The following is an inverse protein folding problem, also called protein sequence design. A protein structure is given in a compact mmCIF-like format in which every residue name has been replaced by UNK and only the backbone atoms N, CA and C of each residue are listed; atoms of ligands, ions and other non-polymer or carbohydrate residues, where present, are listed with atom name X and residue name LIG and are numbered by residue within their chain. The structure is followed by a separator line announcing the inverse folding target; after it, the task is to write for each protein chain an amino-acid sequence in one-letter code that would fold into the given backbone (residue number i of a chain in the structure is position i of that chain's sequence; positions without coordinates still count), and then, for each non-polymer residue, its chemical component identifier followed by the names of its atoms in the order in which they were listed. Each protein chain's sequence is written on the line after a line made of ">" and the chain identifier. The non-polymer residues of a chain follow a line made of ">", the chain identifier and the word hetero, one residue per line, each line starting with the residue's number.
data_IF_509045611418
#
_entry.id   IF_509045611418
#
_cell.length_a   1.000
_cell.length_b   1.000
_cell.length_c   1.000
_cell.angle_alpha   90.00
_cell.angle_beta   90.00
_cell.angle_gamma   90.00
#
_symmetry.space_group_name_H-M   'P 1'
#
loop_
_entity.id
_entity.type
_entity.pdbx_description
1 polymer ?
#
# COMPACT_ATOMS: atom_id res chain seq x y z
N UNK A 1 -50.70 -21.94 52.22
CA UNK A 1 -48.88 -22.50 52.30
C UNK A 1 -48.35 -22.02 50.63
N UNK A 2 -48.32 -20.97 50.36
CA UNK A 2 -48.57 -20.17 49.01
C UNK A 2 -47.51 -19.39 48.52
N UNK A 3 -46.03 -19.73 48.55
CA UNK A 3 -45.00 -19.03 48.85
C UNK A 3 -43.89 -19.71 47.81
N UNK A 4 -44.35 -20.95 46.86
CA UNK A 4 -42.84 -21.14 45.87
C UNK A 4 -43.53 -21.29 44.22
N UNK A 5 -44.58 -20.25 44.09
CA UNK A 5 -44.58 -20.18 42.49
C UNK A 5 -44.29 -19.07 41.93
N UNK A 6 -44.02 -18.15 42.45
CA UNK A 6 -42.90 -16.69 41.70
C UNK A 6 -41.42 -16.63 41.87
N UNK A 7 -40.58 -17.44 42.01
CA UNK A 7 -39.38 -17.03 41.45
C UNK A 7 -39.30 -17.43 39.89
N UNK A 8 -38.93 -16.29 39.47
CA UNK A 8 -38.35 -16.47 38.49
C UNK A 8 -38.10 -17.33 36.93
N UNK A 9 -38.70 -18.06 36.30
CA UNK A 9 -39.35 -17.56 34.84
C UNK A 9 -38.08 -16.81 34.12
N UNK A 10 -37.62 -15.88 34.75
CA UNK A 10 -36.42 -15.13 33.91
C UNK A 10 -35.10 -15.23 34.73
N UNK A 11 -34.46 -16.54 33.76
CA UNK A 11 -33.17 -15.98 33.31
C UNK A 11 -33.13 -16.77 31.59
N UNK A 12 -33.87 -15.74 30.78
CA UNK A 12 -33.14 -14.71 29.82
C UNK A 12 -32.27 -16.19 29.73
N UNK A 13 -32.05 -16.50 28.57
CA UNK A 13 -32.02 -16.26 26.89
C UNK A 13 -31.00 -14.98 26.93
N UNK A 14 -29.97 -15.15 27.83
CA UNK A 14 -28.44 -14.88 27.67
C UNK A 14 -27.35 -15.21 28.65
N UNK A 15 -26.64 -16.35 28.27
CA UNK A 15 -25.53 -16.96 27.47
C UNK A 15 -25.16 -16.53 26.57
N UNK A 16 -24.95 -14.99 26.59
CA UNK A 16 -24.26 -14.61 25.56
C UNK A 16 -23.59 -16.09 24.41
N UNK A 17 -23.76 -15.67 23.24
CA UNK A 17 -23.10 -16.59 21.62
C UNK A 17 -21.80 -15.45 22.42
N UNK A 18 -20.62 -16.23 23.13
CA UNK A 18 -19.47 -15.96 22.95
C UNK A 18 -19.29 -15.86 21.36
N UNK A 19 -19.69 -15.55 20.85
CA UNK A 19 -18.69 -14.74 19.38
C UNK A 19 -17.18 -14.63 20.14
N UNK A 20 -16.54 -15.55 20.29
CA UNK A 20 -14.82 -15.28 20.53
C UNK A 20 -14.49 -14.88 19.01
N UNK A 21 -14.75 -13.22 19.61
CA UNK A 21 -14.13 -12.28 17.91
C UNK A 21 -12.76 -12.76 18.55
N UNK A 22 -12.10 -14.24 18.00
CA UNK A 22 -10.79 -14.31 17.92
C UNK A 22 -10.47 -13.42 17.22
N UNK A 23 -10.07 -11.83 17.48
CA UNK A 23 -9.23 -10.71 17.56
C UNK A 23 -7.73 -11.40 16.75
N UNK A 24 -7.84 -12.61 15.59
CA UNK A 24 -6.42 -13.08 15.64
C UNK A 24 -6.14 -11.73 14.69
N UNK A 25 -5.29 -11.20 15.11
CA UNK A 25 -4.33 -10.07 15.27
C UNK A 25 -3.78 -10.41 13.12
N UNK A 26 -4.36 -9.93 12.01
CA UNK A 26 -3.92 -10.36 10.93
C UNK A 26 -2.73 -10.16 10.55
N UNK A 27 -1.99 -10.65 9.73
CA UNK A 27 -0.49 -9.96 9.05
C UNK A 27 -0.89 -9.20 7.44
N UNK A 28 0.13 -7.98 7.39
CA UNK A 28 -0.11 -7.35 6.16
C UNK A 28 -0.95 -8.39 5.47
N UNK A 29 0.39 -9.38 4.80
CA UNK A 29 0.02 -10.54 3.77
C UNK A 29 -1.60 -10.91 3.69
N UNK A 30 -1.87 -11.49 4.86
CA UNK A 30 -3.73 -11.85 4.85
C UNK A 30 -4.25 -10.90 4.70
N UNK A 31 -4.41 -9.60 4.92
CA UNK A 31 -5.78 -8.84 4.62
C UNK A 31 -5.11 -8.06 3.12
N UNK A 32 -3.81 -7.91 2.59
CA UNK A 32 -3.81 -8.13 0.98
C UNK A 32 -4.53 -9.01 -0.04
N UNK A 33 -4.75 -10.42 0.79
CA UNK A 33 -4.77 -11.89 0.17
C UNK A 33 -6.39 -12.07 0.30
N UNK A 34 -7.11 -11.78 1.01
CA UNK A 34 -8.34 -11.97 1.83
C UNK A 34 -9.11 -10.77 1.00
N UNK A 35 -8.45 -9.17 0.72
CA UNK A 35 -9.34 -8.54 0.51
C UNK A 35 -9.37 -8.84 -1.43
N UNK A 36 -10.35 -8.67 -1.76
CA UNK A 36 -11.02 -9.56 -3.63
C UNK A 36 -10.59 -7.73 -4.70
N UNK A 37 -10.13 -7.14 -3.71
CA UNK A 37 -9.86 -5.80 -4.71
C UNK A 37 -8.23 -5.35 -4.50
N UNK A 38 -7.68 -5.99 -4.01
CA UNK A 38 -6.12 -5.90 -3.56
C UNK A 38 -5.61 -7.44 -4.37
N UNK A 39 -6.56 -7.92 -5.04
CA UNK A 39 -6.06 -9.64 -5.62
C UNK A 39 -4.56 -9.29 -7.20
N UNK A 40 -4.88 -8.14 -7.66
CA UNK A 40 -3.72 -7.82 -8.54
C UNK A 40 -2.32 -7.95 -8.10
N UNK A 41 -2.16 -6.97 -6.74
CA UNK A 41 -1.14 -6.66 -6.17
C UNK A 41 -0.69 -7.97 -5.40
N UNK A 42 -1.40 -8.87 -5.15
CA UNK A 42 -1.14 -10.04 -4.13
C UNK A 42 -0.39 -11.13 -5.10
N UNK A 43 -1.12 -11.24 -6.39
CA UNK A 43 -0.68 -11.79 -7.44
C UNK A 43 0.97 -11.52 -7.49
N UNK A 44 1.36 -10.43 -7.76
CA UNK A 44 3.11 -10.11 -7.82
C UNK A 44 3.94 -9.94 -5.96
N UNK A 45 2.98 -10.71 -5.17
CA UNK A 45 3.61 -10.54 -3.80
C UNK A 45 4.08 -12.43 -3.67
N UNK A 46 2.57 -13.01 -4.24
CA UNK A 46 2.38 -14.65 -3.93
C UNK A 46 3.62 -14.94 -4.27
N UNK A 47 3.69 -16.50 -3.13
CA UNK A 47 4.99 -17.16 -3.64
C UNK A 47 6.31 -16.46 -4.11
N UNK A 48 6.47 -15.66 -3.73
CA UNK A 48 8.34 -14.58 -3.40
C UNK A 48 8.76 -14.65 -2.41
N UNK A 49 10.37 -14.27 -2.54
CA UNK A 49 10.85 -13.82 -1.21
C UNK A 49 10.24 -12.76 -0.63
N UNK A 50 9.75 -11.43 -1.19
CA UNK A 50 8.83 -10.38 -0.51
C UNK A 50 7.47 -10.63 0.25
N UNK A 51 6.67 -12.05 -0.14
CA UNK A 51 5.99 -12.54 1.11
C UNK A 51 6.20 -12.98 2.05
N UNK A 52 7.28 -13.89 1.56
CA UNK A 52 8.21 -14.59 3.14
C UNK A 52 8.83 -13.54 4.03
N UNK A 53 9.09 -12.16 3.85
CA UNK A 53 9.90 -11.27 4.43
C UNK A 53 8.84 -10.31 5.32
N UNK A 54 7.43 -10.39 4.12
CA UNK A 54 6.39 -9.48 4.78
C UNK A 54 5.67 -10.72 6.30
N UNK A 55 5.57 -11.74 6.38
CA UNK A 55 5.07 -12.33 7.27
C UNK A 55 5.73 -12.62 8.27
N UNK A 56 7.17 -12.60 7.92
CA UNK A 56 8.14 -12.24 9.32
C UNK A 56 8.28 -11.14 10.21
N UNK A 57 8.44 -11.80 11.49
CA UNK A 57 8.72 -11.01 12.66
C UNK A 57 9.58 -10.17 12.60
N UNK A 58 9.68 -8.38 12.37
CA UNK A 58 10.67 -7.79 12.76
C UNK A 58 10.28 -6.79 13.70
N UNK A 59 11.58 -6.29 14.56
CA UNK A 59 11.45 -5.04 15.47
C UNK A 59 10.68 -3.48 15.15
N UNK A 60 10.65 -3.60 13.59
CA UNK A 60 9.38 -2.41 12.90
C UNK A 60 8.48 -2.92 12.55
N UNK A 61 7.04 -2.26 12.13
CA UNK A 61 6.23 -2.39 11.36
C UNK A 61 6.51 -1.78 10.53
N UNK A 62 5.37 -2.57 9.48
CA UNK A 62 5.53 -1.88 7.92
C UNK A 62 4.26 -1.22 7.64
N UNK A 63 4.34 -0.21 6.57
CA UNK A 63 3.49 0.69 5.99
C UNK A 63 3.34 0.14 4.28
N UNK A 64 2.21 -0.02 3.73
CA UNK A 64 1.95 -0.99 2.41
C UNK A 64 1.00 0.22 2.13
N UNK A 65 1.39 0.67 0.73
CA UNK A 65 0.34 1.72 0.02
C UNK A 65 -0.20 0.24 -1.47
N UNK A 66 -0.84 0.50 -1.19
CA UNK A 66 -1.82 -1.22 -2.05
C UNK A 66 -2.57 -0.48 -3.26
N UNK A 67 -1.95 -0.38 -4.28
CA UNK A 67 -3.21 -0.44 -5.29
C UNK A 67 -4.09 -1.08 -6.22
N UNK A 68 -5.56 -0.71 -5.74
CA UNK A 68 -6.54 -1.88 -6.06
C UNK A 68 -6.38 -2.38 -7.57
N UNK A 69 -7.20 -3.13 -7.62
CA UNK A 69 -7.66 -3.77 -9.45
C UNK A 69 -7.46 -2.67 -10.42
N UNK A 70 -8.30 -1.68 -10.39
CA UNK A 70 -8.81 -0.90 -11.15
C UNK A 70 -7.73 0.18 -10.86
N UNK A 71 -6.68 0.50 -10.08
CA UNK A 71 -5.59 1.20 -10.62
C UNK A 71 -4.43 0.62 -11.10
N UNK A 72 -4.51 -0.61 -11.34
CA UNK A 72 -3.69 -2.09 -12.48
C UNK A 72 -4.44 -1.80 -14.04
N UNK A 73 -6.01 -1.63 -13.38
CA UNK A 73 -6.34 -1.68 -15.02
C UNK A 73 -6.33 -0.27 -15.73
N UNK A 74 -6.46 0.88 -14.88
CA UNK A 74 -6.02 2.16 -16.03
C UNK A 74 -4.87 1.83 -16.04
N UNK A 75 -3.69 1.25 -16.01
CA UNK A 75 -2.62 1.51 -16.17
C UNK A 75 -2.49 1.27 -18.06
N UNK A 76 -1.97 2.02 -18.69
CA UNK A 76 -1.93 1.88 -20.49
C UNK A 76 -1.14 0.16 -20.41
N UNK A 77 -1.48 0.14 -21.84
CA UNK A 77 -1.71 -1.21 -21.84
C UNK A 77 0.18 -1.65 -22.32
N UNK A 78 0.53 -0.32 -22.82
CA UNK A 78 2.55 -0.32 -23.43
C UNK A 78 2.96 -0.70 -21.68
N UNK A 79 2.37 -0.04 -20.72
CA UNK A 79 3.07 -0.25 -19.16
C UNK A 79 2.73 -0.97 -18.32
N UNK A 80 1.28 -1.96 -18.80
CA UNK A 80 0.95 -3.04 -18.07
C UNK A 80 1.75 -4.67 -19.06
N UNK A 81 1.85 -4.33 -20.05
CA UNK A 81 2.86 -5.52 -20.69
C UNK A 81 4.19 -5.47 -20.40
N UNK A 82 4.45 -4.47 -20.28
CA UNK A 82 6.32 -4.08 -19.77
C UNK A 82 6.34 -4.53 -18.10
N UNK A 83 5.47 -4.13 -17.40
CA UNK A 83 4.88 -4.75 -15.83
C UNK A 83 5.22 -6.36 -16.15
N UNK A 84 4.85 -6.88 -17.09
CA UNK A 84 4.39 -8.49 -17.03
C UNK A 84 5.62 -9.16 -17.72
N UNK A 85 6.32 -8.36 -18.79
CA UNK A 85 7.23 -8.68 -19.50
C UNK A 85 8.62 -8.98 -18.12
N UNK A 86 8.73 -8.57 -17.23
CA UNK A 86 9.80 -7.65 -16.82
C UNK A 86 9.50 -7.69 -15.82
N UNK A 87 9.93 -9.53 -14.75
CA UNK A 87 10.16 -9.94 -13.37
C UNK A 87 10.72 -8.68 -12.81
N UNK A 88 12.09 -8.25 -12.77
CA UNK A 88 12.91 -7.37 -11.92
C UNK A 88 12.55 -6.11 -11.63
N UNK A 89 11.77 -5.43 -12.88
CA UNK A 89 10.63 -3.84 -12.62
C UNK A 89 9.49 -4.07 -12.08
N UNK A 90 8.53 -4.75 -12.62
CA UNK A 90 8.03 -5.73 -11.44
C UNK A 90 8.39 -5.82 -10.14
N UNK A 91 9.41 -6.57 -9.72
CA UNK A 91 9.51 -6.58 -8.33
C UNK A 91 9.88 -5.57 -7.73
N UNK A 92 11.16 -4.84 -8.20
CA UNK A 92 11.39 -2.84 -7.60
C UNK A 92 9.66 -2.28 -7.60
N UNK A 93 8.73 -2.30 -8.73
CA UNK A 93 7.66 -1.56 -8.87
C UNK A 93 6.87 -1.52 -7.50
N UNK A 94 6.86 -3.00 -7.36
CA UNK A 94 6.08 -3.41 -5.67
C UNK A 94 6.71 -3.21 -4.54
N UNK A 95 7.84 -3.20 -5.07
CA UNK A 95 8.70 -2.81 -3.83
C UNK A 95 8.61 -1.05 -3.23
N UNK A 96 8.57 -0.44 -4.04
CA UNK A 96 8.29 1.21 -3.90
C UNK A 96 7.45 0.95 -3.00
N UNK A 97 6.24 0.64 -3.19
CA UNK A 97 4.91 0.66 -2.50
C UNK A 97 5.32 0.68 -0.61
N UNK A 98 6.10 -0.16 -0.33
CA UNK A 98 6.52 -1.07 0.90
C UNK A 98 7.25 0.50 1.22
N UNK A 99 7.24 0.48 2.87
CA UNK A 99 7.85 1.64 3.91
C UNK A 99 8.08 0.54 4.93
N UNK A 100 9.64 0.82 5.63
CA UNK A 100 9.66 0.67 7.25
C UNK A 100 9.20 1.78 8.10
N UNK A 101 8.36 1.42 9.15
CA UNK A 101 7.88 1.82 10.14
C UNK A 101 6.66 2.45 9.78
N UNK A 102 5.71 2.24 10.91
CA UNK A 102 4.20 2.26 11.05
C UNK A 102 3.74 3.85 10.42
N UNK A 103 3.32 4.40 9.37
CA UNK A 103 2.84 5.29 9.13
C UNK A 103 1.08 5.57 9.30
N UNK A 104 0.73 5.74 10.16
CA UNK A 104 -0.97 5.68 10.46
C UNK A 104 -1.55 7.00 9.89
N UNK A 105 -2.25 7.32 9.15
CA UNK A 105 -2.71 8.71 9.15
C UNK A 105 -3.67 9.64 9.89
N UNK A 106 -3.40 9.26 11.71
CA UNK A 106 -3.24 9.81 12.48
C UNK A 106 -2.27 10.23 13.05
N UNK A 107 -0.76 10.06 11.84
CA UNK A 107 0.34 10.58 12.72
C UNK A 107 0.63 11.92 11.61
N UNK A 108 0.06 11.76 10.96
CA UNK A 108 0.39 12.95 9.90
C UNK A 108 -0.45 14.15 10.39
N UNK A 109 -0.40 15.51 9.39
CA UNK A 109 -0.72 16.32 9.59
C UNK A 109 -0.60 17.15 8.23
N UNK A 110 -0.92 18.40 7.90
CA UNK A 110 -1.07 19.42 6.81
C UNK A 110 0.31 19.30 6.33
N UNK A 111 1.17 19.51 6.95
CA UNK A 111 2.80 19.45 7.39
C UNK A 111 3.08 18.13 5.84
N UNK A 112 3.85 18.59 4.60
CA UNK A 112 4.55 17.44 3.85
C UNK A 112 5.84 16.80 4.57
N UNK A 113 5.94 15.37 4.59
CA UNK A 113 6.87 14.46 5.86
C UNK A 113 7.43 13.84 4.41
N UNK A 114 8.64 13.93 4.33
CA UNK A 114 9.53 12.60 3.39
C UNK A 114 9.58 11.48 3.86
N UNK A 115 9.40 10.26 3.52
CA UNK A 115 9.88 9.21 4.02
C UNK A 115 10.24 8.64 2.51
N UNK A 116 11.19 7.28 3.12
CA UNK A 116 12.04 6.87 2.29
C UNK A 116 11.50 5.28 2.17
N UNK A 117 11.24 4.37 0.66
CA UNK A 117 11.01 3.73 0.02
C UNK A 117 12.01 2.30 0.89
N UNK A 118 11.65 1.03 0.83
CA UNK A 118 12.09 -0.05 0.85
C UNK A 118 13.06 -0.41 -0.06
N UNK A 119 13.25 0.30 -1.50
CA UNK A 119 13.95 0.78 -2.78
C UNK A 119 15.43 1.89 -2.03
N UNK A 120 15.01 2.71 -1.51
CA UNK A 120 15.31 4.13 -1.15
C UNK A 120 15.17 4.95 -1.60
N UNK A 121 13.91 5.28 -2.40
CA UNK A 121 13.46 6.56 -2.55
C UNK A 121 12.79 6.88 -2.19
N UNK A 122 12.75 8.45 -1.81
CA UNK A 122 11.57 9.36 -1.17
C UNK A 122 10.05 8.95 -1.81
N UNK A 123 9.27 9.71 -0.68
CA UNK A 123 8.03 9.89 -0.70
C UNK A 123 7.76 10.67 -0.06
N UNK A 124 6.66 11.41 -0.55
CA UNK A 124 5.67 12.56 0.22
C UNK A 124 4.56 11.87 0.77
N UNK A 125 4.19 12.24 1.98
CA UNK A 125 2.82 11.57 3.12
C UNK A 125 2.55 12.98 3.47
N UNK A 126 1.50 13.31 3.20
CA UNK A 126 0.81 14.63 4.69
C UNK A 126 -0.66 14.14 4.11
N UNK A 127 -1.89 14.90 5.24
CA UNK A 127 -3.00 15.01 5.59
C UNK A 127 -3.52 16.26 5.53
N UNK A 128 -4.62 15.94 4.81
CA UNK A 128 -5.70 17.37 4.97
C UNK A 128 -6.97 16.79 5.41
N UNK A 129 -7.79 16.45 4.78
CA UNK A 129 -9.49 15.70 5.00
C UNK A 129 -8.76 14.40 4.45
N UNK A 130 -8.15 14.14 3.35
CA UNK A 130 -7.91 12.58 3.44
C UNK A 130 -6.27 12.57 3.57
N UNK A 131 -5.63 11.43 3.72
CA UNK A 131 -4.18 11.16 3.12
C UNK A 131 -4.06 10.80 2.08
N UNK A 132 -2.70 11.77 1.63
CA UNK A 132 -1.79 11.40 0.39
C UNK A 132 -0.66 10.88 0.43
N UNK A 133 -0.76 10.15 -0.32
CA UNK A 133 0.73 9.64 -0.91
C UNK A 133 1.09 10.14 -2.12
N UNK A 134 2.30 11.09 -2.13
CA UNK A 134 2.90 12.09 -3.74
C UNK A 134 1.58 12.60 -4.05
N UNK A 135 0.72 12.61 -4.96
CA UNK A 135 0.11 13.52 -5.38
C UNK A 135 -1.43 12.56 -5.20
N UNK A 136 -1.58 11.36 -4.97
CA UNK A 136 -2.34 10.40 -5.12
C UNK A 136 -3.15 10.42 -3.91
N UNK A 137 -4.49 10.67 -3.59
CA UNK A 137 -5.58 10.34 -2.61
C UNK A 137 -5.58 8.93 -2.10
N UNK A 138 -5.01 8.34 -0.98
CA UNK A 138 -5.75 7.11 -0.36
C UNK A 138 -7.22 6.92 -0.20
N UNK A 139 -7.23 6.13 -0.78
CA UNK A 139 -8.95 5.39 -1.16
C UNK A 139 -9.54 4.58 0.25
N UNK A 140 -8.72 4.05 0.46
CA UNK A 140 -9.14 3.80 1.82
C UNK A 140 -7.95 3.30 2.90
N UNK A 141 -8.29 4.03 4.18
CA UNK A 141 -6.73 4.43 5.20
C UNK A 141 -6.89 3.60 6.15
N UNK A 142 -5.49 3.40 7.11
CA UNK A 142 -5.81 2.41 8.29
C UNK A 142 -6.03 1.23 8.64
N UNK A 143 -6.00 0.48 7.23
CA UNK A 143 -6.44 -1.01 7.60
C UNK A 143 -5.41 -1.30 8.15
N UNK A 144 -5.69 -1.85 9.96
CA UNK A 144 -4.85 -2.29 10.94
C UNK A 144 -4.11 -3.55 10.90
N UNK A 145 -2.97 -4.22 10.89
CA UNK A 145 -2.04 -5.26 10.84
C UNK A 145 -1.15 -5.62 11.71
N UNK A 146 -1.30 -6.44 12.58
CA UNK A 146 -0.50 -7.05 13.24
C UNK A 146 0.70 -6.58 13.41
N UNK A 147 1.09 -6.28 11.98
CA UNK A 147 3.09 -5.86 12.14
C UNK A 147 2.75 -4.80 11.17
N UNK A 148 1.92 -3.98 11.10
CA UNK A 148 1.55 -2.50 10.64
C UNK A 148 0.36 -2.42 9.54
N UNK A 149 0.36 -1.17 8.62
CA UNK A 149 -0.84 -0.89 8.79
C UNK A 149 -1.02 -0.71 6.80
N UNK A 150 -2.10 -0.67 6.32
CA UNK A 150 -2.35 -1.33 4.54
C UNK A 150 -2.93 -0.02 4.28
N UNK A 151 -2.97 1.09 3.74
CA UNK A 151 -3.62 1.97 2.61
C UNK A 151 -4.08 1.77 1.37
N UNK A 152 -5.06 1.76 0.88
CA UNK A 152 -5.56 1.18 -0.63
C UNK A 152 -5.15 2.18 -1.63
N UNK A 153 -4.83 2.51 -2.24
CA UNK A 153 -4.47 3.50 -3.27
C UNK A 153 -5.39 2.99 -4.52
N UNK A 154 -6.11 4.12 -5.54
CA UNK A 154 -6.53 4.14 -6.68
C UNK A 154 -5.38 4.30 -8.25
N UNK A 155 -4.22 4.36 -7.68
CA UNK A 155 -3.04 4.53 -8.59
C UNK A 155 -1.36 3.55 -8.60
N UNK A 156 -0.94 3.47 -9.27
CA UNK A 156 0.01 2.37 -9.23
C UNK A 156 1.30 4.01 -8.91
N UNK A 157 1.88 3.43 -7.98
CA UNK A 157 3.31 4.30 -7.58
C UNK A 157 3.95 4.21 -8.56
N UNK A 158 4.34 5.07 -9.41
CA UNK A 158 5.81 5.04 -10.34
C UNK A 158 6.76 6.11 -9.89
N UNK A 159 8.15 5.54 -8.94
CA UNK A 159 9.51 6.50 -8.56
C UNK A 159 10.51 6.26 -9.05
N UNK A 160 11.30 7.49 -9.88
CA UNK A 160 12.04 7.01 -10.99
C UNK A 160 13.43 8.08 -10.65
N UNK A 161 14.21 8.07 -10.70
CA UNK A 161 15.15 9.02 -10.53
C UNK A 161 14.99 10.27 -11.48
N UNK A 162 15.02 11.50 -10.76
CA UNK A 162 14.73 12.69 -11.54
C UNK A 162 15.99 12.95 -13.02
N UNK A 163 17.14 12.21 -12.36
CA UNK A 163 18.29 12.17 -13.66
C UNK A 163 17.88 11.63 -14.55
N UNK A 164 17.02 10.55 -14.89
CA UNK A 164 16.45 9.98 -16.16
C UNK A 164 15.15 10.38 -16.35
N UNK A 165 14.59 11.94 -16.14
CA UNK A 165 13.76 12.56 -16.38
C UNK A 165 13.76 13.69 -17.27
N UNK A 166 13.52 13.10 -18.22
CA UNK A 166 14.13 14.25 -19.69
C UNK A 166 13.71 15.51 -20.13
N UNK A 167 12.15 15.39 -19.04
CA UNK A 167 11.03 16.60 -19.19
C UNK A 167 12.08 17.79 -17.72
N UNK A 168 12.75 17.26 -16.95
CA UNK A 168 13.54 17.87 -16.14
C UNK A 168 14.48 18.59 -16.51
N UNK A 169 14.58 20.23 -16.35
CA UNK A 169 15.61 21.04 -16.72
C UNK A 169 17.02 20.39 -15.66
N UNK A 170 18.06 20.82 -16.00
CA UNK A 170 18.99 20.47 -15.01
C UNK A 170 19.23 20.79 -13.05
N UNK A 171 18.49 22.06 -13.39
CA UNK A 171 18.16 22.79 -11.81
C UNK A 171 17.22 22.00 -10.69
N UNK A 172 16.40 21.54 -11.81
CA UNK A 172 15.43 20.28 -11.07
C UNK A 172 15.75 18.92 -11.13
N UNK A 173 16.67 18.71 -12.06
CA UNK A 173 17.12 17.40 -11.43
C UNK A 173 17.90 17.38 -9.94
N UNK A 174 19.06 18.26 -10.28
CA UNK A 174 20.03 18.35 -8.99
C UNK A 174 19.17 18.71 -7.98
N UNK A 175 17.90 19.39 -7.50
CA UNK A 175 17.26 19.79 -6.30
C UNK A 175 15.86 18.93 -5.83
N UNK A 176 15.38 18.09 -7.03
CA UNK A 176 14.88 17.04 -6.92
C UNK A 176 15.57 15.70 -7.51
N UNK A 177 15.99 14.73 -5.79
CA UNK A 177 16.75 13.64 -7.15
C UNK A 177 15.44 12.61 -7.71
N UNK A 178 14.20 12.51 -7.29
CA UNK A 178 13.43 11.40 -7.58
C UNK A 178 12.17 12.12 -7.74
N UNK A 179 11.88 11.65 -9.16
CA UNK A 179 10.60 12.07 -9.58
C UNK A 179 9.31 10.81 -9.76
N UNK A 180 7.84 11.68 -9.50
CA UNK A 180 7.16 10.20 -9.44
C UNK A 180 5.90 11.38 -10.26
N UNK A 181 5.40 10.14 -10.96
CA UNK A 181 4.82 10.35 -12.14
C UNK A 181 3.18 9.37 -12.41
N UNK A 182 1.91 9.59 -11.50
CA UNK A 182 0.92 8.83 -12.57
C UNK A 182 1.06 9.28 -14.23
N UNK A 183 1.63 8.33 -14.46
CA UNK A 183 1.77 7.60 -16.08
C UNK A 183 0.62 8.13 -17.15
N UNK A 184 0.29 9.68 -17.37
CA UNK A 184 -1.14 9.89 -17.63
C UNK A 184 -0.87 10.46 -19.19
N UNK A 185 0.57 10.73 -19.60
CA UNK A 185 1.04 10.61 -21.14
C UNK A 185 1.79 9.70 -21.69
N UNK A 186 1.84 9.92 -23.31
CA UNK A 186 2.83 9.39 -23.52
C UNK A 186 3.91 9.21 -23.68
N UNK A 187 4.33 10.89 -23.18
CA UNK A 187 5.90 11.00 -23.27
C UNK A 187 6.24 10.75 -22.07
N UNK A 188 5.13 10.85 -20.63
CA UNK A 188 5.78 10.07 -19.08
C UNK A 188 5.87 8.37 -19.67
N UNK A 189 5.42 7.51 -20.15
CA UNK A 189 5.28 6.36 -20.46
C UNK A 189 6.73 6.25 -21.22
N UNK A 190 6.80 6.85 -22.26
CA UNK A 190 8.35 6.40 -22.95
C UNK A 190 9.59 6.95 -22.10
N UNK A 191 9.52 8.17 -21.21
CA UNK A 191 10.70 8.54 -20.37
C UNK A 191 10.69 7.15 -19.77
N UNK A 192 10.03 6.61 -19.08
CA UNK A 192 9.98 5.96 -17.67
C UNK A 192 10.39 4.82 -18.38
N UNK A 193 9.63 4.00 -19.50
CA UNK A 193 9.90 3.01 -20.25
C UNK A 193 11.87 3.16 -20.48
N UNK A 194 12.57 4.16 -21.02
CA UNK A 194 13.65 4.56 -20.96
C UNK A 194 14.76 4.29 -19.88
N UNK A 195 13.82 5.06 -18.94
CA UNK A 195 14.86 4.76 -17.64
C UNK A 195 14.78 3.57 -16.93
N UNK A 196 13.85 3.16 -17.01
CA UNK A 196 14.07 1.35 -16.68
C UNK A 196 14.89 0.53 -17.98
N UNK A 197 15.29 0.83 -19.21
CA UNK A 197 15.92 0.03 -19.82
C UNK A 197 17.57 0.61 -19.55
N UNK A 198 17.78 1.99 -18.96
CA UNK A 198 19.38 1.73 -18.91
C UNK A 198 19.42 1.77 -17.37
N UNK A 199 18.71 0.83 -16.38
CA UNK A 199 19.30 -0.04 -15.28
C UNK A 199 19.76 -1.43 -15.04
N UNK A 200 19.75 -2.12 -16.59
CA UNK A 200 19.69 -3.29 -16.94
C UNK A 200 20.55 -3.65 -18.50
#
# INVERSE_FOLDING_TARGET
>A
MEKYKLYLKIFSFFLFFIFHFDLKAEGIVSIIRENPSLSTFYSYINNTELEATLQQKFPWNWTIFVPNNKAFDALPKKVYDKILSDTSLRKMLIMDHILIGEKSSGDLNSKITEEITITSKPIQLYKRESLYVKDMVVVNENTSANNGVVHEINCVMFVQPSEEDNRLTKLQKDKFPITSCCMETESEINSWLSSVKSKF
#
